data_IF_570636853642
#
_entry.id   IF_570636853642
#
_cell.length_a   1.000
_cell.length_b   1.000
_cell.length_c   1.000
_cell.angle_alpha   90.00
_cell.angle_beta   90.00
_cell.angle_gamma   90.00
#
_symmetry.space_group_name_H-M   'P 1'
#
loop_
_entity.id
_entity.type
_entity.pdbx_description
1 polymer ?
#
# COMPACT_ATOMS: atom_id res chain seq x y z
N UNK A 1 13.51 -0.82 -6.89
CA UNK A 1 14.50 -2.13 -6.79
C UNK A 1 14.13 -1.95 -8.77
N UNK A 2 15.49 -2.95 -8.89
CA UNK A 2 15.35 -3.15 -10.41
C UNK A 2 15.03 -4.75 -10.62
N UNK A 3 13.53 -4.56 -10.96
CA UNK A 3 13.14 -6.13 -11.89
C UNK A 3 11.58 -6.30 -11.02
N UNK A 4 10.98 -6.05 -12.33
CA UNK A 4 9.66 -6.53 -11.83
C UNK A 4 9.74 -8.14 -12.10
N UNK A 5 9.66 -8.52 -10.85
CA UNK A 5 9.26 -9.74 -10.79
C UNK A 5 7.68 -10.92 -11.26
N UNK A 6 7.56 -11.25 -12.03
CA UNK A 6 6.44 -12.23 -12.44
C UNK A 6 5.95 -12.62 -11.45
N UNK A 7 6.62 -13.12 -10.23
CA UNK A 7 5.91 -13.65 -9.35
C UNK A 7 4.78 -13.19 -8.65
N UNK A 8 4.52 -12.22 -9.01
CA UNK A 8 3.26 -11.42 -8.71
C UNK A 8 1.96 -12.14 -9.14
N UNK A 9 2.00 -12.65 -10.10
CA UNK A 9 0.95 -13.54 -10.64
C UNK A 9 0.64 -15.07 -10.33
N UNK A 10 1.92 -16.01 -9.24
CA UNK A 10 1.55 -17.05 -8.77
C UNK A 10 1.12 -17.30 -7.46
N UNK A 11 0.12 -18.11 -7.64
CA UNK A 11 -0.66 -17.66 -6.29
C UNK A 11 -0.18 -19.03 -5.12
N UNK A 12 1.01 -19.74 -5.60
CA UNK A 12 1.51 -20.60 -4.86
C UNK A 12 2.83 -19.58 -4.13
N UNK A 13 2.80 -18.67 -4.54
CA UNK A 13 4.02 -17.85 -4.16
C UNK A 13 3.28 -16.67 -3.11
N UNK A 14 2.05 -16.81 -3.33
CA UNK A 14 1.44 -15.51 -2.54
C UNK A 14 1.74 -15.76 -1.19
N UNK A 15 2.59 -14.87 -0.46
CA UNK A 15 2.56 -15.34 1.06
C UNK A 15 1.95 -14.82 2.05
N UNK A 16 1.46 -13.69 1.61
CA UNK A 16 0.27 -13.18 2.25
C UNK A 16 -0.49 -12.65 1.67
N UNK A 17 -2.38 -12.71 0.97
CA UNK A 17 -2.74 -11.89 -0.03
C UNK A 17 -3.15 -10.69 1.14
N UNK A 18 -2.75 -9.71 0.07
CA UNK A 18 -2.85 -8.16 0.12
C UNK A 18 -4.16 -7.99 0.14
N UNK A 19 -4.63 -7.58 1.00
CA UNK A 19 -6.81 -7.72 1.11
C UNK A 19 -6.94 -6.32 1.37
N UNK A 20 -7.75 -5.78 0.46
CA UNK A 20 -8.36 -4.43 0.77
C UNK A 20 -9.78 -4.63 1.19
N UNK A 21 -10.13 -3.64 2.11
CA UNK A 21 -11.61 -3.31 2.76
C UNK A 21 -12.14 -1.86 2.15
N UNK A 22 -13.07 -1.43 1.49
CA UNK A 22 -14.08 -0.67 1.51
C UNK A 22 -15.28 -0.77 2.07
N UNK A 23 -15.72 0.56 2.57
CA UNK A 23 -17.29 0.90 2.92
C UNK A 23 -17.26 1.86 2.28
N UNK A 24 -18.23 2.12 1.11
CA UNK A 24 -18.61 3.38 0.64
C UNK A 24 -20.24 3.83 0.16
N UNK A 25 -20.38 5.18 0.30
CA UNK A 25 -21.88 5.83 0.03
C UNK A 25 -21.76 6.50 -1.14
N UNK A 26 -22.78 6.08 -1.99
CA UNK A 26 -22.87 7.40 -3.24
C UNK A 26 -23.76 8.48 -2.51
N UNK A 27 -23.36 9.06 -3.15
CA UNK A 27 -23.23 11.05 -2.52
C UNK A 27 -24.79 11.09 -3.97
N UNK A 28 -24.58 11.22 -4.84
CA UNK A 28 -24.63 10.90 -6.15
C UNK A 28 -24.94 9.71 -6.77
N UNK A 29 -25.89 9.66 -8.01
CA UNK A 29 -25.74 8.73 -9.01
C UNK A 29 -24.20 8.39 -9.60
N UNK A 30 -23.46 9.11 -9.49
CA UNK A 30 -22.00 9.26 -10.22
C UNK A 30 -20.96 9.56 -8.82
N UNK A 31 -21.41 10.15 -7.81
CA UNK A 31 -20.14 10.08 -6.96
C UNK A 31 -20.63 8.83 -5.69
N UNK A 32 -19.51 8.44 -5.74
CA UNK A 32 -18.68 7.49 -4.08
C UNK A 32 -18.53 8.34 -3.45
N UNK A 33 -18.05 8.19 -1.89
CA UNK A 33 -17.31 8.49 -1.11
C UNK A 33 -17.27 7.19 -0.37
N UNK A 34 -15.90 7.16 0.39
CA UNK A 34 -15.62 5.58 0.80
C UNK A 34 -14.50 5.94 1.75
N UNK A 35 -14.12 5.15 2.94
CA UNK A 35 -13.41 4.79 3.49
C UNK A 35 -12.69 3.31 4.01
N UNK A 36 -11.55 3.32 3.72
CA UNK A 36 -10.70 1.91 3.60
C UNK A 36 -10.06 1.99 3.93
N UNK A 37 -9.10 0.37 4.53
CA UNK A 37 -8.04 0.00 4.40
C UNK A 37 -7.14 -0.53 3.17
N UNK A 38 -6.47 -0.24 2.93
CA UNK A 38 -5.69 -1.09 1.65
C UNK A 38 -4.22 -1.50 2.93
N UNK A 39 -4.06 -2.78 2.27
CA UNK A 39 -2.77 -3.54 3.22
C UNK A 39 -1.64 -3.80 2.51
N UNK A 40 -0.93 -3.22 2.45
CA UNK A 40 0.59 -3.24 1.51
C UNK A 40 1.41 -4.22 1.95
N UNK A 41 2.31 -4.44 1.08
CA UNK A 41 3.42 -5.17 1.64
C UNK A 41 5.09 -4.01 1.93
N UNK A 42 5.50 -3.88 2.96
CA UNK A 42 6.28 -3.35 2.48
C UNK A 42 7.93 -3.99 3.34
N UNK A 43 9.04 -4.10 2.42
CA UNK A 43 10.39 -5.11 2.56
C UNK A 43 11.37 -4.03 2.44
N UNK A 44 12.08 -3.92 2.71
CA UNK A 44 13.72 -3.23 2.61
C UNK A 44 14.37 -4.65 2.32
N UNK A 45 14.85 -4.59 0.96
CA UNK A 45 16.18 -5.08 0.22
C UNK A 45 16.80 -5.32 1.18
N UNK A 46 17.15 -6.50 1.46
CA UNK A 46 18.75 -6.85 1.87
C UNK A 46 19.99 -6.55 1.97
N UNK A 47 20.46 -6.53 2.31
CA UNK A 47 22.23 -6.55 1.48
C UNK A 47 22.52 -5.61 0.17
N UNK A 48 21.36 -4.36 0.40
CA UNK A 48 21.93 -3.72 -1.05
C UNK A 48 22.91 -2.57 -0.34
N UNK A 49 23.91 -1.80 -1.33
CA UNK A 49 24.71 -1.04 -0.97
C UNK A 49 23.88 0.35 -0.93
N UNK A 50 24.46 1.44 -0.05
CA UNK A 50 24.20 2.37 0.24
C UNK A 50 25.60 3.08 1.12
N UNK A 51 25.48 4.73 0.59
CA UNK A 51 26.55 5.42 1.28
C UNK A 51 25.81 5.89 2.97
N UNK A 52 26.44 5.55 3.83
CA UNK A 52 25.97 5.72 5.55
C UNK A 52 27.15 6.75 5.64
N UNK A 53 25.89 7.86 6.50
CA UNK A 53 26.68 9.29 6.98
C UNK A 53 26.34 9.39 8.56
N UNK A 54 27.20 9.61 9.49
CA UNK A 54 26.73 9.91 10.54
C UNK A 54 27.50 8.99 11.81
N UNK A 55 27.18 9.32 13.17
CA UNK A 55 28.15 8.72 13.92
C UNK A 55 27.54 7.62 14.76
N UNK A 56 27.80 6.48 15.04
CA UNK A 56 27.00 5.63 15.41
C UNK A 56 27.55 4.56 16.29
N UNK A 57 26.78 3.76 17.32
CA UNK A 57 27.85 3.07 18.21
C UNK A 57 28.59 2.14 17.36
N UNK A 58 29.71 1.80 18.05
CA UNK A 58 30.41 0.44 17.45
C UNK A 58 30.72 0.83 15.87
N UNK A 59 31.16 1.87 15.10
CA UNK A 59 31.02 2.18 13.99
C UNK A 59 32.10 0.92 13.02
N UNK A 60 31.60 0.59 12.09
CA UNK A 60 32.59 -0.49 11.77
C UNK A 60 32.40 -2.37 11.98
N UNK A 61 31.38 -2.56 13.30
CA UNK A 61 31.05 -3.59 13.60
C UNK A 61 29.85 -4.29 13.49
N UNK A 62 29.12 -3.47 12.72
CA UNK A 62 28.11 -3.78 11.83
C UNK A 62 27.90 -3.31 10.09
N UNK A 63 27.52 -4.63 9.37
CA UNK A 63 27.26 -4.41 8.26
C UNK A 63 28.73 -4.79 7.31
N UNK A 64 29.02 -4.43 6.00
CA UNK A 64 30.15 -4.61 5.39
C UNK A 64 30.53 -3.45 4.58
N UNK A 65 31.81 -3.13 4.83
CA UNK A 65 32.04 -1.55 4.68
C UNK A 65 33.19 -2.17 3.54
N UNK A 66 32.23 -1.90 1.89
CA UNK A 66 33.09 -1.87 1.08
C UNK A 66 33.93 -1.34 -0.19
N UNK A 67 35.38 -1.77 -0.62
CA UNK A 67 36.34 -0.96 -1.19
C UNK A 67 35.87 0.41 -1.59
N UNK A 68 34.62 0.61 -2.35
CA UNK A 68 34.08 1.81 -2.96
C UNK A 68 33.74 2.79 -1.80
N UNK A 69 33.86 2.71 -0.38
CA UNK A 69 33.60 3.56 0.20
C UNK A 69 32.26 3.43 0.81
N UNK A 70 31.39 2.69 0.11
CA UNK A 70 29.88 2.35 0.55
C UNK A 70 29.61 1.38 1.37
N UNK A 71 28.68 0.83 1.88
CA UNK A 71 28.47 -0.15 3.63
C UNK A 71 27.11 -0.90 2.48
N UNK A 72 27.56 -2.15 2.98
CA UNK A 72 26.23 -3.15 2.80
C UNK A 72 25.56 -3.36 3.56
N UNK A 73 24.22 -3.20 3.70
CA UNK A 73 23.19 -3.24 4.64
C UNK A 73 22.96 -4.74 4.81
N UNK A 74 23.53 -5.05 5.61
CA UNK A 74 22.92 -6.37 6.49
C UNK A 74 21.89 -6.51 7.06
N UNK A 75 21.41 -7.86 7.70
CA UNK A 75 20.70 -7.95 8.60
C UNK A 75 20.91 -7.17 10.06
N UNK A 76 22.04 -7.51 10.42
CA UNK A 76 22.50 -6.95 11.81
C UNK A 76 22.67 -5.23 11.30
N UNK A 77 23.10 -4.45 10.61
CA UNK A 77 23.04 -3.25 10.37
C UNK A 77 21.72 -2.48 10.31
N UNK A 78 20.91 -2.79 9.48
CA UNK A 78 19.46 -2.88 8.87
C UNK A 78 18.48 -3.42 8.73
N UNK A 79 17.47 -3.96 9.19
CA UNK A 79 16.45 -4.56 8.93
C UNK A 79 14.83 -3.81 8.66
N UNK A 80 14.27 -3.74 7.72
CA UNK A 80 13.37 -2.91 8.32
C UNK A 80 12.25 -3.33 7.23
N UNK A 81 11.20 -3.49 7.75
CA UNK A 81 9.76 -4.42 7.26
C UNK A 81 8.56 -3.55 7.74
N UNK A 82 7.49 -3.73 7.39
CA UNK A 82 5.84 -3.82 7.60
C UNK A 82 5.28 -5.06 7.76
N UNK A 83 5.84 -5.86 9.05
CA UNK A 83 5.79 -7.18 8.75
C UNK A 83 3.66 -7.50 8.48
N UNK A 84 3.14 -6.83 9.38
CA UNK A 84 1.47 -6.97 9.15
C UNK A 84 0.85 -5.89 8.01
N UNK A 85 1.78 -5.67 7.47
CA UNK A 85 1.31 -4.66 6.43
C UNK A 85 1.85 -3.34 6.65
N UNK A 86 1.62 -2.73 5.83
CA UNK A 86 1.75 -1.10 5.72
C UNK A 86 0.07 -0.67 5.18
N UNK A 87 -0.27 -0.69 6.53
CA UNK A 87 -2.03 -0.59 6.09
C UNK A 87 -2.41 0.59 6.10
N UNK A 88 -2.60 1.25 4.88
CA UNK A 88 -3.22 2.59 4.20
C UNK A 88 -4.23 2.95 4.48
N UNK A 89 -4.80 3.44 5.70
CA UNK A 89 -6.47 4.04 6.40
C UNK A 89 -6.78 5.33 5.59
N UNK A 90 -8.07 5.17 4.38
CA UNK A 90 -7.77 6.13 3.76
C UNK A 90 -9.51 6.56 3.26
N UNK A 91 -9.83 7.69 2.93
CA UNK A 91 -11.05 8.33 2.55
C UNK A 91 -10.62 8.87 1.05
N UNK A 92 -11.46 7.99 0.32
CA UNK A 92 -11.55 8.45 -1.03
C UNK A 92 -13.10 8.89 -1.64
N UNK A 93 -12.75 9.91 -2.57
CA UNK A 93 -14.16 10.23 -3.90
C UNK A 93 -13.50 9.80 -4.82
N UNK A 94 -14.94 9.16 -5.17
CA UNK A 94 -14.66 8.74 -6.84
C UNK A 94 -16.12 9.33 -7.56
N UNK A 95 -15.42 8.92 -9.33
CA UNK A 95 -16.59 9.28 -9.86
C UNK A 95 -17.10 8.42 -11.12
N UNK A 96 -17.96 7.61 -11.11
CA UNK A 96 -18.77 6.74 -12.12
C UNK A 96 -19.33 7.25 -13.51
N UNK A 97 -18.73 6.45 -14.21
CA UNK A 97 -19.86 6.68 -15.43
C UNK A 97 -20.08 5.60 -16.35
N UNK A 98 -21.34 5.11 -17.07
CA UNK A 98 -21.67 4.44 -17.28
C UNK A 98 -21.32 4.22 -18.50
N UNK A 99 -21.28 3.49 -19.07
CA UNK A 99 -20.37 3.75 -20.59
C UNK A 99 -21.09 1.95 -21.40
N UNK A 100 -22.27 1.76 -20.78
CA UNK A 100 -23.01 0.42 -20.99
C UNK A 100 -23.50 0.27 -22.55
N UNK A 101 -24.33 2.02 -23.00
CA UNK A 101 -24.81 2.12 -24.18
C UNK A 101 -23.74 1.85 -24.97
N UNK A 102 -22.28 2.26 -24.89
CA UNK A 102 -21.41 1.67 -25.77
C UNK A 102 -21.01 0.47 -26.49
N UNK A 103 -21.42 -0.39 -25.68
CA UNK A 103 -21.22 -1.89 -25.42
C UNK A 103 -22.29 -2.44 -26.03
N UNK A 104 -23.52 -1.82 -26.55
CA UNK A 104 -24.87 -1.99 -26.71
C UNK A 104 -25.97 -2.66 -25.78
N UNK A 105 -25.41 -2.53 -24.36
CA UNK A 105 -26.41 -2.64 -23.50
C UNK A 105 -27.44 -1.70 -23.08
N UNK A 106 -28.76 -2.56 -23.47
CA UNK A 106 -30.02 -1.50 -23.03
C UNK A 106 -30.46 -1.81 -21.79
N UNK A 107 -30.34 -3.05 -21.49
CA UNK A 107 -30.79 -3.08 -20.01
C UNK A 107 -29.50 -3.09 -19.05
N UNK A 108 -29.43 -2.44 -18.24
CA UNK A 108 -28.47 -1.92 -17.09
C UNK A 108 -29.20 -2.49 -16.12
N UNK A 109 -30.21 -2.56 -15.95
CA UNK A 109 -31.08 -3.30 -14.78
C UNK A 109 -30.14 -4.66 -14.60
N UNK A 110 -29.81 -5.53 -15.56
CA UNK A 110 -29.38 -6.92 -15.48
C UNK A 110 -28.32 -6.42 -15.24
N UNK A 111 -26.96 -5.55 -16.12
CA UNK A 111 -25.46 -5.60 -16.02
C UNK A 111 -25.42 -4.29 -16.71
N UNK A 112 -24.40 -3.58 -15.68
CA UNK A 112 -24.14 -2.02 -16.23
C UNK A 112 -22.15 -2.31 -16.19
N UNK A 113 -21.78 -1.57 -17.13
CA UNK A 113 -20.37 -1.21 -17.01
C UNK A 113 -20.49 0.48 -17.00
N UNK A 114 -19.54 0.61 -15.64
CA UNK A 114 -19.10 2.00 -15.24
C UNK A 114 -17.65 2.09 -15.59
N UNK A 115 -17.08 2.85 -16.04
CA UNK A 115 -15.46 3.62 -15.56
C UNK A 115 -16.01 4.43 -14.56
N UNK A 116 -14.20 4.28 -13.21
CA UNK A 116 -14.12 4.93 -12.90
C UNK A 116 -12.62 5.90 -12.54
N UNK A 117 -12.75 7.15 -11.85
CA UNK A 117 -11.66 7.42 -11.61
C UNK A 117 -12.03 8.19 -10.08
N UNK A 118 -10.88 7.97 -8.98
CA UNK A 118 -11.10 8.65 -8.00
C UNK A 118 -9.66 9.17 -7.28
N UNK A 119 -9.66 9.83 -6.38
CA UNK A 119 -8.39 10.27 -5.36
C UNK A 119 -8.40 10.21 -4.11
N UNK A 120 -7.60 9.98 -3.11
CA UNK A 120 -8.19 9.81 -1.81
C UNK A 120 -6.44 10.43 -0.73
N UNK A 121 -7.18 10.12 0.38
CA UNK A 121 -5.93 10.65 1.29
C UNK A 121 -6.01 9.65 2.36
N UNK A 122 -5.24 10.08 3.06
CA UNK A 122 -5.57 8.97 4.18
C UNK A 122 -3.82 8.60 5.54
N UNK A 123 -4.17 7.75 6.41
CA UNK A 123 -2.60 7.90 7.38
C UNK A 123 -2.44 6.35 7.44
N UNK A 124 -1.15 6.28 7.25
CA UNK A 124 -0.17 5.04 7.60
C UNK A 124 -0.51 4.45 9.06
N UNK A 125 -0.84 3.23 9.10
CA UNK A 125 -0.70 2.31 10.50
C UNK A 125 -0.35 1.07 10.14
N UNK A 126 1.39 1.47 9.84
CA UNK A 126 2.03 0.05 9.80
C UNK A 126 2.40 -0.61 11.62
N UNK A 127 2.50 -2.14 11.28
CA UNK A 127 3.30 -2.36 12.40
C UNK A 127 4.64 -3.20 11.63
N UNK A 128 5.33 -2.10 12.49
CA UNK A 128 6.47 -1.63 11.95
C UNK A 128 7.70 -2.49 12.44
N UNK A 129 8.75 -3.75 12.09
CA UNK A 129 9.91 -4.67 12.29
C UNK A 129 10.51 -3.93 11.50
N UNK A 130 11.57 -3.26 12.64
CA UNK A 130 13.18 -3.18 11.95
C UNK A 130 14.03 -3.15 13.59
N UNK A 131 15.17 -4.00 13.23
CA UNK A 131 16.54 -4.18 13.67
C UNK A 131 17.30 -3.41 13.66
N UNK A 132 17.92 -2.42 14.14
CA UNK A 132 19.47 -1.24 13.70
C UNK A 132 20.38 -1.39 14.95
N UNK A 133 21.56 -2.15 14.10
CA UNK A 133 22.81 -1.83 14.82
C UNK A 133 22.52 -2.70 15.89
N UNK A 134 21.83 -4.04 15.27
CA UNK A 134 21.78 -4.94 16.29
C UNK A 134 21.12 -5.00 17.91
N UNK A 135 20.06 -3.46 18.18
CA UNK A 135 19.47 -3.48 18.81
C UNK A 135 18.10 -4.02 19.25
N UNK A 136 17.80 -3.84 19.98
CA UNK A 136 15.86 -5.07 20.22
C UNK A 136 15.34 -4.64 19.71
N UNK A 137 14.70 -5.38 18.76
CA UNK A 137 13.66 -5.11 17.72
C UNK A 137 12.18 -4.43 17.94
N UNK A 138 11.75 -3.37 17.54
CA UNK A 138 10.29 -2.77 17.64
C UNK A 138 9.32 -3.75 16.75
N UNK A 139 8.68 -3.66 17.46
CA UNK A 139 7.41 -4.63 16.56
C UNK A 139 6.02 -4.14 17.44
N UNK A 140 5.28 -2.81 17.07
CA UNK A 140 4.06 -2.38 16.98
C UNK A 140 3.52 -1.88 16.20
N UNK A 141 2.03 -1.63 16.39
CA UNK A 141 1.00 -0.80 15.43
C UNK A 141 1.20 0.69 15.84
N UNK A 142 1.47 1.95 15.16
CA UNK A 142 1.57 2.81 15.42
C UNK A 142 1.32 3.82 14.17
N UNK A 143 0.67 5.15 14.31
CA UNK A 143 0.11 5.99 13.09
C UNK A 143 1.90 6.51 12.85
N UNK A 144 2.34 5.92 11.47
CA UNK A 144 3.80 6.58 11.09
C UNK A 144 3.60 7.59 10.43
N UNK A 145 2.68 7.89 9.39
CA UNK A 145 2.65 9.40 8.56
C UNK A 145 1.15 9.07 7.72
N UNK A 146 1.48 9.61 6.46
CA UNK A 146 0.18 9.98 5.64
C UNK A 146 0.41 9.50 4.01
N UNK A 147 -0.57 9.16 3.65
CA UNK A 147 -0.79 9.13 1.92
C UNK A 147 -1.61 9.85 0.94
N UNK A 148 -1.26 9.71 -0.47
CA UNK A 148 -2.05 10.10 -1.30
C UNK A 148 -2.52 9.44 -2.16
N UNK A 149 -3.51 9.41 -2.92
CA UNK A 149 -3.81 8.53 -4.12
C UNK A 149 -4.69 8.53 -5.04
N UNK A 150 -4.33 7.92 -6.36
CA UNK A 150 -5.79 8.58 -7.44
C UNK A 150 -5.62 6.93 -8.28
N UNK A 151 -6.65 6.92 -8.60
CA UNK A 151 -7.76 5.66 -9.38
C UNK A 151 -8.12 5.74 -10.28
N UNK A 152 -7.97 4.62 -11.50
CA UNK A 152 -8.71 5.07 -12.24
C UNK A 152 -9.19 3.42 -12.33
N UNK A 153 -10.16 2.74 -12.82
CA UNK A 153 -10.96 1.33 -13.34
C UNK A 153 -12.36 1.16 -13.84
N UNK A 154 -12.11 0.10 -14.03
CA UNK A 154 -13.72 -0.56 -14.39
C UNK A 154 -14.56 -1.09 -13.46
N UNK A 155 -15.75 -1.15 -13.35
CA UNK A 155 -16.81 -1.81 -12.47
C UNK A 155 -18.45 -2.76 -13.74
N UNK A 156 -18.17 -3.70 -13.63
CA UNK A 156 -19.85 -4.41 -13.19
C UNK A 156 -20.61 -4.79 -12.49
N UNK A 157 -21.51 -4.38 -12.41
CA UNK A 157 -22.45 -4.32 -11.81
C UNK A 157 -24.10 -4.87 -12.32
N UNK A 158 -23.68 -6.16 -11.94
CA UNK A 158 -25.17 -7.05 -12.04
C UNK A 158 -26.29 -6.97 -10.83
N UNK A 159 -27.17 -6.87 -11.40
CA UNK A 159 -28.57 -7.07 -10.76
C UNK A 159 -28.92 -5.71 -9.86
N UNK A 160 -27.99 -4.49 -10.17
CA UNK A 160 -28.30 -3.70 -8.86
C UNK A 160 -27.60 -3.39 -7.96
N UNK A 161 -27.19 -5.26 -7.55
CA UNK A 161 -26.83 -5.05 -6.31
C UNK A 161 -25.29 -5.56 -6.00
N UNK A 162 -24.71 -6.52 -7.03
CA UNK A 162 -23.53 -7.10 -7.10
C UNK A 162 -22.39 -6.86 -7.99
N UNK A 163 -21.46 -6.35 -7.51
CA UNK A 163 -20.50 -5.96 -8.62
C UNK A 163 -19.18 -6.39 -8.86
N UNK A 164 -18.23 -6.29 -9.59
CA UNK A 164 -16.96 -6.92 -9.98
C UNK A 164 -16.16 -5.72 -10.38
N UNK A 165 -14.96 -5.13 -9.98
CA UNK A 165 -14.32 -4.35 -10.29
C UNK A 165 -12.74 -4.30 -10.47
N UNK A 166 -12.09 -3.61 -11.14
CA UNK A 166 -10.61 -3.54 -11.44
C UNK A 166 -10.32 -1.89 -11.23
N UNK A 167 -9.61 -2.02 -10.45
CA UNK A 167 -8.99 -1.15 -10.41
C UNK A 167 -7.23 -0.65 -9.99
N UNK A 168 -6.65 0.33 -11.17
CA UNK A 168 -5.52 0.76 -10.79
C UNK A 168 -5.11 2.29 -10.01
N UNK A 169 -4.73 1.88 -8.74
CA UNK A 169 -4.56 2.85 -7.94
C UNK A 169 -2.74 3.22 -7.51
N UNK A 170 -2.38 4.16 -7.96
CA UNK A 170 -1.05 5.02 -7.68
C UNK A 170 -1.20 5.91 -6.76
N UNK A 171 0.17 6.05 -6.25
CA UNK A 171 -0.25 6.59 -4.64
C UNK A 171 1.35 7.02 -4.03
N UNK A 172 1.41 8.10 -3.42
CA UNK A 172 2.71 8.84 -2.41
C UNK A 172 2.20 8.43 -1.21
N UNK A 173 3.27 7.92 -0.60
CA UNK A 173 3.34 7.45 0.84
C UNK A 173 4.08 8.40 1.30
N UNK A 174 4.35 9.08 2.45
CA UNK A 174 5.14 9.55 3.38
C UNK A 174 5.26 9.14 4.76
N UNK A 175 6.13 8.68 5.10
CA UNK A 175 6.23 7.69 6.67
C UNK A 175 7.13 9.19 7.38
N UNK A 176 6.78 9.47 8.17
CA UNK A 176 7.61 10.43 9.10
C UNK A 176 8.30 10.33 9.63
N UNK A 177 7.65 9.20 10.80
CA UNK A 177 7.61 8.44 12.26
C UNK A 177 7.48 7.12 12.41
N UNK A 178 8.18 6.29 11.96
CA UNK A 178 8.21 4.78 12.02
C UNK A 178 9.08 4.62 13.47
N UNK A 179 8.60 3.87 14.20
CA UNK A 179 9.53 3.57 15.31
C UNK A 179 10.01 2.78 15.37
N UNK A 180 11.48 2.67 15.58
CA UNK A 180 12.66 1.44 15.09
C UNK A 180 13.45 0.59 16.21
N UNK A 181 13.21 1.45 17.21
CA UNK A 181 13.89 0.57 18.58
C UNK A 181 12.59 0.91 19.89
N UNK A 182 12.14 -0.14 20.52
CA UNK A 182 11.77 0.06 22.12
C UNK A 182 12.10 0.85 22.90
N UNK A 183 11.29 1.93 23.35
CA UNK A 183 11.35 2.69 24.88
C UNK A 183 12.69 3.86 24.20
N UNK A 184 13.03 4.03 23.30
CA UNK A 184 14.19 5.12 23.04
C UNK A 184 14.20 5.89 22.16
N UNK A 185 12.66 6.39 21.18
CA UNK A 185 11.97 7.38 20.35
C UNK A 185 13.62 7.64 19.61
N UNK A 186 13.71 6.62 18.86
CA UNK A 186 14.23 6.35 17.86
C UNK A 186 13.47 6.22 16.63
N UNK A 187 13.10 6.97 15.33
CA UNK A 187 11.81 6.62 14.53
C UNK A 187 12.93 7.09 13.12
N UNK A 188 12.79 5.79 12.00
CA UNK A 188 12.61 6.14 10.29
C UNK A 188 12.29 6.89 10.23
N UNK A 189 11.99 7.54 8.48
CA UNK A 189 11.40 8.54 7.84
C UNK A 189 11.60 8.09 6.46
N UNK A 190 10.56 7.91 5.58
CA UNK A 190 11.23 7.66 4.57
C UNK A 190 10.00 7.88 3.81
N UNK A 191 9.87 7.74 1.98
CA UNK A 191 8.79 7.76 1.38
C UNK A 191 9.28 7.59 0.20
N UNK A 192 8.03 7.50 -0.85
CA UNK A 192 7.88 6.52 -1.85
C UNK A 192 6.50 6.34 -2.53
N UNK A 193 6.49 6.31 -3.92
CA UNK A 193 5.46 6.09 -4.60
C UNK A 193 5.03 4.27 -4.98
N UNK A 194 4.00 4.17 -4.89
CA UNK A 194 3.11 2.46 -4.90
C UNK A 194 2.54 2.89 -6.18
N UNK A 195 2.41 1.62 -6.81
CA UNK A 195 1.22 1.70 -7.28
C UNK A 195 0.33 0.09 -7.25
N UNK A 196 -0.46 -0.17 -7.94
CA UNK A 196 -1.35 -1.57 -7.55
C UNK A 196 -2.64 -1.97 -8.52
N UNK A 197 -2.43 -2.52 -9.08
CA UNK A 197 -3.77 -3.52 -10.02
C UNK A 197 -4.82 -4.29 -8.47
N UNK A 198 -5.64 -3.95 -8.64
CA UNK A 198 -6.60 -4.43 -7.59
C UNK A 198 -7.93 -4.61 -8.08
N UNK A 199 -8.58 -6.27 -7.83
CA UNK A 199 -9.71 -6.99 -8.06
C UNK A 199 -10.47 -6.50 -6.45
N UNK A 200 -11.77 -6.16 -6.91
CA UNK A 200 -12.71 -5.93 -6.34
C UNK A 200 -14.01 -6.82 -6.08
N UNK A 201 -14.64 -7.22 -5.39
CA UNK A 201 -15.95 -8.08 -5.24
C UNK A 201 -16.78 -7.30 -4.15
N UNK A 202 -17.93 -6.74 -4.49
CA UNK A 202 -19.01 -6.26 -3.29
C UNK A 202 -20.03 -5.98 -3.84
N UNK A 203 -20.86 -5.85 -2.97
CA UNK A 203 -22.71 -5.45 -2.89
C UNK A 203 -23.18 -4.14 -2.95
N UNK A 204 -24.13 -3.77 -3.44
CA UNK A 204 -24.95 -2.46 -3.51
C UNK A 204 -25.77 -2.52 -2.82
N UNK A 205 -26.09 -1.57 -1.78
CA UNK A 205 -27.78 -2.05 -0.97
C UNK A 205 -28.42 -0.53 -1.23
N UNK A 206 -29.66 -0.54 -0.94
CA UNK A 206 -30.24 0.60 -0.85
C UNK A 206 -30.96 1.11 0.41
N UNK A 207 -30.24 2.36 1.32
CA UNK A 207 -30.57 2.55 2.09
C UNK A 207 -32.13 3.25 2.81
#
# INVERSE_FOLDING_TARGET
>A
PKGWHVDYINPTKMTIPQTNFRLGYFITDKYNVSIGVDHMKYVMTQNQEATVTGNYPNQGSYGEVLPNGKTKLTEDFLMFEHTDGLNYVNAEIARYEDFSKYLGITNTDKIQFNALVGVGAGILYPKTNATVLGRERHDAFKVAGWGASAKAGVNATFFKHFFVQYEWKFGYIDITKAPIILNNGAYASHNFTFNQGIFVVGGIFKL
#
